data_IF_895888910850
#
_entry.id   IF_895888910850
#
_cell.length_a   1.000
_cell.length_b   1.000
_cell.length_c   1.000
_cell.angle_alpha   90.00
_cell.angle_beta   90.00
_cell.angle_gamma   90.00
#
_symmetry.space_group_name_H-M   'P 1'
#
loop_
_entity.id
_entity.type
_entity.pdbx_description
1 polymer ?
#
# COMPACT_ATOMS: atom_id res chain seq x y z
N UNK A 1 32.97 34.75 -35.41
CA UNK A 1 32.62 34.85 -34.08
C UNK A 1 31.21 34.63 -33.71
N UNK A 2 31.74 33.62 -32.66
CA UNK A 2 30.70 32.70 -31.89
C UNK A 2 29.33 33.32 -32.08
N UNK A 3 28.27 32.61 -32.32
CA UNK A 3 26.64 32.59 -32.05
C UNK A 3 26.47 32.08 -30.33
N UNK A 4 25.34 33.07 -29.79
CA UNK A 4 25.20 33.12 -28.47
C UNK A 4 24.54 31.53 -28.43
N UNK A 5 24.88 30.56 -28.02
CA UNK A 5 23.76 29.90 -27.72
C UNK A 5 23.20 30.34 -26.37
N UNK A 6 22.24 31.22 -26.35
CA UNK A 6 21.38 31.22 -25.09
C UNK A 6 20.85 29.88 -24.63
N UNK A 7 21.20 29.12 -23.33
CA UNK A 7 20.86 28.25 -22.66
C UNK A 7 19.52 28.66 -22.21
N UNK A 8 18.65 27.93 -22.52
CA UNK A 8 17.20 27.97 -21.69
C UNK A 8 17.21 26.64 -20.84
N UNK A 9 17.44 27.70 -19.46
CA UNK A 9 17.25 27.46 -18.25
C UNK A 9 15.53 27.10 -18.12
N UNK A 10 15.27 26.10 -17.95
CA UNK A 10 14.07 25.12 -17.62
C UNK A 10 13.64 25.62 -16.51
N UNK A 11 13.82 26.55 -15.85
CA UNK A 11 13.02 26.89 -14.96
C UNK A 11 12.00 26.45 -14.34
N UNK A 12 11.42 25.79 -13.94
CA UNK A 12 10.42 25.12 -13.55
C UNK A 12 9.68 26.29 -12.93
N UNK A 13 8.46 26.03 -13.66
CA UNK A 13 7.30 27.50 -13.35
C UNK A 13 7.27 27.50 -11.61
N UNK A 14 7.23 28.08 -10.92
CA UNK A 14 7.43 28.42 -9.70
C UNK A 14 5.59 27.42 -9.68
N UNK A 15 5.46 26.30 -9.09
CA UNK A 15 4.02 25.51 -9.31
C UNK A 15 3.44 25.72 -7.63
N UNK A 16 3.06 27.27 -7.97
CA UNK A 16 1.67 27.20 -6.62
C UNK A 16 0.87 26.29 -7.54
N UNK A 17 0.84 24.69 -6.98
CA UNK A 17 -0.62 23.95 -6.71
C UNK A 17 0.08 22.10 -6.77
N UNK A 18 -0.07 22.07 -5.28
CA UNK A 18 -0.28 20.62 -4.24
C UNK A 18 -1.53 19.97 -5.54
N UNK A 19 -1.94 20.25 -6.88
CA UNK A 19 -2.81 19.24 -7.71
C UNK A 19 -1.98 19.39 -8.94
N UNK A 20 -0.74 19.08 -9.00
CA UNK A 20 -0.32 18.22 -10.13
C UNK A 20 0.00 16.89 -9.93
N UNK A 21 -0.97 16.07 -10.44
CA UNK A 21 -0.99 14.59 -10.59
C UNK A 21 -0.12 14.42 -11.36
N UNK A 22 1.17 13.20 -11.20
CA UNK A 22 2.20 13.04 -11.58
C UNK A 22 1.32 11.27 -11.62
N UNK A 23 2.22 10.41 -12.86
CA UNK A 23 2.66 8.99 -12.76
C UNK A 23 3.86 8.93 -12.63
N UNK A 24 5.01 9.59 -12.92
CA UNK A 24 6.12 9.09 -13.24
C UNK A 24 7.41 10.09 -12.51
N UNK A 25 8.34 10.29 -12.09
CA UNK A 25 9.49 10.82 -11.64
C UNK A 25 9.62 12.22 -12.69
N UNK A 26 9.77 12.08 -13.62
CA UNK A 26 10.31 12.95 -14.87
C UNK A 26 9.43 14.20 -15.11
N UNK A 27 7.91 13.78 -15.02
CA UNK A 27 6.75 14.68 -14.85
C UNK A 27 6.69 16.06 -13.54
N UNK A 28 7.83 15.71 -12.74
CA UNK A 28 8.58 16.35 -11.96
C UNK A 28 9.52 17.16 -11.95
N UNK A 29 9.30 18.47 -11.14
CA UNK A 29 10.70 19.22 -10.92
C UNK A 29 12.22 18.14 -10.80
N UNK A 30 13.53 18.77 -11.40
CA UNK A 30 14.57 18.22 -11.30
C UNK A 30 14.60 17.76 -9.97
N UNK A 31 14.54 18.22 -8.59
CA UNK A 31 14.71 17.45 -7.28
C UNK A 31 13.57 16.70 -6.43
N UNK A 32 12.31 17.13 -7.28
CA UNK A 32 11.28 16.56 -6.80
C UNK A 32 10.47 14.83 -7.26
N UNK A 33 10.24 14.25 -6.37
CA UNK A 33 9.84 13.01 -6.66
C UNK A 33 8.73 12.36 -6.51
N UNK A 34 7.50 11.73 -7.58
CA UNK A 34 6.60 11.69 -7.40
C UNK A 34 6.19 10.75 -6.25
N UNK A 35 4.88 11.30 -5.63
CA UNK A 35 5.12 10.41 -4.34
C UNK A 35 3.80 10.37 -4.16
N UNK A 36 2.65 9.18 -4.16
CA UNK A 36 1.39 9.04 -4.10
C UNK A 36 0.33 9.92 -5.07
N UNK A 37 1.62 10.09 -6.40
CA UNK A 37 0.65 10.71 -7.36
C UNK A 37 1.09 12.64 -7.18
N UNK A 38 1.57 12.73 -6.80
CA UNK A 38 2.34 13.91 -6.44
C UNK A 38 3.22 14.13 -6.13
N UNK A 39 4.16 15.73 -6.75
CA UNK A 39 5.28 16.11 -7.09
C UNK A 39 5.86 16.59 -5.58
N UNK A 40 6.85 15.81 -4.70
CA UNK A 40 7.24 16.23 -3.52
C UNK A 40 8.34 16.58 -3.48
N UNK A 41 9.15 17.32 -2.83
CA UNK A 41 10.14 17.60 -2.60
C UNK A 41 11.33 17.09 -0.90
N UNK A 42 12.34 16.73 -1.45
CA UNK A 42 13.03 16.80 0.04
C UNK A 42 12.70 15.01 0.15
N UNK A 43 12.19 13.93 -0.20
CA UNK A 43 11.74 12.84 -0.66
C UNK A 43 13.39 11.71 -1.22
N UNK A 44 13.65 10.81 -0.05
CA UNK A 44 14.24 9.73 -0.49
C UNK A 44 13.82 8.54 -1.33
N UNK A 45 14.04 7.95 -2.41
CA UNK A 45 13.96 6.70 -2.88
C UNK A 45 13.70 5.47 -1.87
N UNK A 46 12.73 4.87 -1.85
CA UNK A 46 12.40 4.14 -1.10
C UNK A 46 11.67 4.20 -0.13
N UNK A 47 10.74 5.44 0.18
CA UNK A 47 9.97 6.06 1.36
C UNK A 47 9.01 5.74 1.04
N UNK A 48 7.70 5.84 1.61
CA UNK A 48 6.54 5.62 1.84
C UNK A 48 5.91 6.43 0.61
N UNK A 49 4.76 5.82 -0.51
CA UNK A 49 4.53 6.49 -1.59
C UNK A 49 5.49 6.93 -2.79
N UNK A 50 6.56 7.02 -2.75
CA UNK A 50 7.52 6.22 -4.01
C UNK A 50 7.46 5.31 -4.06
N UNK A 51 7.21 5.18 -6.22
CA UNK A 51 7.65 4.83 -7.50
C UNK A 51 8.40 3.32 -7.06
N UNK A 52 8.26 2.35 -7.41
CA UNK A 52 8.96 1.29 -7.24
C UNK A 52 8.93 0.19 -7.99
N UNK A 53 9.82 -0.45 -8.51
CA UNK A 53 9.88 -1.74 -9.23
C UNK A 53 9.87 -2.93 -8.85
N UNK A 54 10.88 -3.04 -7.88
CA UNK A 54 10.24 -4.37 -6.74
C UNK A 54 10.51 -4.06 -5.27
N UNK A 55 10.16 -5.06 -4.83
CA UNK A 55 10.99 -5.43 -3.08
C UNK A 55 11.71 -4.77 -2.62
N UNK A 56 12.65 -4.85 -3.08
CA UNK A 56 14.00 -3.96 -2.67
C UNK A 56 14.18 -2.60 -3.07
N UNK A 57 13.40 -1.90 -3.58
CA UNK A 57 13.60 -0.39 -3.89
C UNK A 57 13.36 0.21 -2.77
N UNK A 58 12.24 -1.03 -1.90
CA UNK A 58 11.52 -0.24 -0.81
C UNK A 58 12.04 -0.32 0.56
N UNK A 59 12.11 0.24 1.93
CA UNK A 59 12.46 0.33 3.10
C UNK A 59 12.19 -1.30 3.58
N UNK A 60 12.49 -1.90 4.70
CA UNK A 60 12.31 -3.35 5.52
C UNK A 60 10.48 -2.85 5.95
N UNK A 61 10.51 -2.12 5.89
CA UNK A 61 9.41 -1.46 7.20
C UNK A 61 8.25 -1.72 5.76
N UNK A 62 8.30 -1.29 4.41
CA UNK A 62 7.19 -1.20 3.67
C UNK A 62 7.41 -2.52 2.90
N UNK A 63 6.68 -2.40 1.77
CA UNK A 63 6.53 -3.57 0.66
C UNK A 63 6.38 -2.31 -0.71
N UNK A 64 6.67 -2.98 -2.17
CA UNK A 64 6.31 -2.44 -3.28
C UNK A 64 4.85 -2.89 -3.65
N UNK A 65 4.11 -1.95 -3.82
CA UNK A 65 2.58 -2.62 -4.24
C UNK A 65 1.84 -1.86 -4.66
N UNK A 66 1.05 -2.06 -5.44
CA UNK A 66 -0.38 -0.98 -6.06
C UNK A 66 -1.43 -0.91 -5.36
N UNK A 67 -1.72 0.38 -5.18
CA UNK A 67 -2.97 0.97 -4.24
C UNK A 67 -3.76 0.87 -5.17
N UNK A 68 -4.42 -0.25 -4.93
CA UNK A 68 -5.97 -0.38 -5.36
C UNK A 68 -6.91 0.95 -5.86
N UNK A 69 -7.42 1.10 -6.76
CA UNK A 69 -8.46 2.20 -7.49
C UNK A 69 -7.85 3.73 -7.04
N UNK A 70 -6.36 3.31 -6.75
CA UNK A 70 -6.05 5.25 -6.87
C UNK A 70 -4.72 5.38 -7.43
N UNK A 71 -4.05 4.68 -7.84
CA UNK A 71 -2.74 4.77 -8.71
C UNK A 71 -2.61 3.94 -9.52
N UNK A 72 -2.11 4.24 -10.83
CA UNK A 72 -1.86 3.00 -12.04
C UNK A 72 -0.47 2.54 -11.80
N UNK A 73 0.25 2.76 -10.90
CA UNK A 73 1.63 2.38 -10.55
C UNK A 73 1.80 1.71 -9.14
N UNK A 74 2.84 1.03 -8.76
CA UNK A 74 3.44 0.83 -7.68
C UNK A 74 3.93 1.29 -6.71
N UNK A 75 3.78 1.93 -5.66
CA UNK A 75 4.73 2.49 -4.95
C UNK A 75 5.28 1.74 -3.22
N UNK A 76 5.81 2.34 -2.70
CA UNK A 76 6.30 2.09 -1.29
C UNK A 76 5.25 2.30 -0.51
N UNK A 77 4.32 0.81 0.28
CA UNK A 77 3.55 0.99 0.93
C UNK A 77 4.01 0.62 2.55
N UNK A 78 3.35 0.97 3.69
CA UNK A 78 3.34 0.17 5.05
C UNK A 78 2.90 -0.73 4.82
N UNK A 79 3.57 -1.90 5.36
CA UNK A 79 3.75 -3.56 6.24
C UNK A 79 1.90 -3.27 6.82
N UNK A 80 0.91 -4.16 6.75
CA UNK A 80 -0.40 -4.01 7.82
C UNK A 80 0.72 -4.45 9.30
N UNK A 81 0.02 -3.78 10.03
CA UNK A 81 0.62 -4.13 11.43
C UNK A 81 -0.45 -4.78 12.24
N UNK A 82 -0.30 -5.57 13.68
CA UNK A 82 -1.23 -6.11 14.27
C UNK A 82 -2.57 -5.29 14.47
N UNK A 83 -3.56 -6.13 14.07
CA UNK A 83 -4.87 -6.35 13.65
C UNK A 83 -5.08 -5.13 12.78
N UNK A 84 -4.20 -4.59 11.57
CA UNK A 84 -4.89 -4.14 10.88
C UNK A 84 -5.68 -4.59 9.31
N UNK A 85 -5.83 -4.65 8.63
CA UNK A 85 -7.15 -5.57 7.41
C UNK A 85 -5.62 -5.63 6.62
N UNK A 86 -5.47 -7.15 6.13
CA UNK A 86 -5.26 -7.56 5.20
C UNK A 86 -5.36 -8.61 4.44
N UNK A 87 -5.09 -8.63 3.12
CA UNK A 87 -5.72 -9.72 2.20
C UNK A 87 -4.77 -10.94 2.10
N UNK A 88 -5.18 -12.38 2.04
CA UNK A 88 -4.58 -13.56 2.27
C UNK A 88 -4.30 -13.44 0.42
N UNK A 89 -2.68 -13.84 -0.06
CA UNK A 89 -2.59 -14.16 -1.09
C UNK A 89 -3.45 -15.64 -1.45
N UNK A 90 -4.23 -15.67 -2.27
CA UNK A 90 -4.87 -17.06 -2.28
C UNK A 90 -4.67 -18.18 -2.13
N UNK A 91 -3.82 -18.13 -3.18
CA UNK A 91 -3.12 -19.66 -3.51
C UNK A 91 -1.28 -19.88 -3.34
N UNK A 92 -0.83 -20.38 -2.42
CA UNK A 92 0.67 -20.58 -2.22
C UNK A 92 1.33 -21.70 -4.19
N UNK A 93 0.09 -22.00 -4.61
CA UNK A 93 0.29 -22.75 -5.81
C UNK A 93 0.38 -21.91 -6.94
N UNK A 94 -0.26 -20.95 -6.87
CA UNK A 94 -0.29 -19.99 -7.70
C UNK A 94 0.83 -18.72 -7.71
N UNK A 95 1.88 -18.83 -6.38
CA UNK A 95 3.05 -17.98 -6.27
C UNK A 95 3.96 -18.75 -6.65
N UNK A 96 4.05 -20.16 -7.16
CA UNK A 96 5.01 -20.85 -7.47
C UNK A 96 4.87 -20.71 -9.36
N UNK A 97 4.21 -20.45 -9.55
CA UNK A 97 3.81 -19.77 -11.28
C UNK A 97 3.81 -18.25 -11.19
N UNK A 98 3.85 -17.43 -10.88
CA UNK A 98 3.82 -15.91 -10.88
C UNK A 98 5.56 -16.13 -10.91
N UNK A 99 5.92 -15.54 -12.26
CA UNK A 99 7.36 -14.91 -12.76
C UNK A 99 7.33 -13.55 -11.80
N UNK A 100 8.63 -14.07 -10.96
CA UNK A 100 9.56 -12.49 -10.11
C UNK A 100 8.67 -12.16 -8.92
N UNK A 101 9.50 -12.94 -7.87
CA UNK A 101 9.16 -12.80 -6.54
C UNK A 101 9.82 -11.34 -6.36
N UNK A 102 10.42 -10.42 -7.42
CA UNK A 102 11.31 -9.29 -6.90
C UNK A 102 10.24 -8.59 -7.25
N UNK A 103 9.06 -8.50 -8.45
CA UNK A 103 8.19 -7.41 -8.77
C UNK A 103 7.07 -6.70 -8.18
N UNK A 104 6.81 -5.92 -8.24
CA UNK A 104 5.37 -5.42 -7.53
C UNK A 104 4.27 -6.31 -6.60
N UNK A 105 4.10 -6.11 -5.70
CA UNK A 105 2.59 -6.95 -5.19
C UNK A 105 1.45 -6.25 -5.55
N UNK A 106 0.55 -7.09 -5.59
CA UNK A 106 -1.31 -6.90 -5.47
C UNK A 106 -1.14 -5.74 -4.13
N UNK A 107 -1.09 -6.23 -3.27
CA UNK A 107 -1.32 -6.28 -1.62
C UNK A 107 0.17 -6.13 -1.09
N UNK A 108 0.20 -5.35 0.42
CA UNK A 108 1.34 -5.41 1.04
C UNK A 108 0.86 -6.64 2.24
N UNK A 109 2.25 -8.16 1.98
CA UNK A 109 2.22 -8.67 3.51
C UNK A 109 2.14 -8.09 4.67
N UNK A 110 1.34 -8.53 5.85
CA UNK A 110 1.46 -7.98 7.04
C UNK A 110 3.24 -8.26 7.62
N UNK A 111 3.47 -6.62 8.23
CA UNK A 111 4.73 -6.80 9.00
C UNK A 111 5.39 -8.44 9.51
N UNK A 112 6.72 -8.03 9.90
CA UNK A 112 7.35 -8.57 10.03
C UNK A 112 6.66 -10.27 11.31
N UNK A 113 6.86 -11.59 11.57
CA UNK A 113 6.10 -12.36 12.29
C UNK A 113 4.92 -12.59 12.50
N UNK A 114 3.74 -11.45 11.31
CA UNK A 114 2.46 -11.65 11.46
C UNK A 114 1.80 -12.59 10.28
N UNK A 115 0.61 -13.19 10.71
CA UNK A 115 -0.15 -13.64 9.56
C UNK A 115 -1.28 -13.51 9.54
N UNK A 116 -1.42 -12.80 8.03
CA UNK A 116 -2.57 -12.73 7.45
C UNK A 116 -4.00 -14.19 7.82
N UNK A 117 -4.81 -13.73 8.63
CA UNK A 117 -5.83 -14.20 9.50
C UNK A 117 -7.63 -13.75 9.34
N UNK A 118 -8.49 -14.80 9.49
CA UNK A 118 -9.73 -14.48 9.61
C UNK A 118 -9.68 -15.13 10.84
N UNK A 119 -10.10 -13.63 11.54
CA UNK A 119 -11.00 -13.04 12.88
C UNK A 119 -11.69 -14.19 13.33
N UNK A 120 -12.00 -15.25 13.99
CA UNK A 120 -12.89 -15.97 14.63
C UNK A 120 -13.31 -15.15 15.86
N UNK A 121 -14.25 -14.30 16.09
CA UNK A 121 -14.88 -13.82 17.15
C UNK A 121 -15.42 -15.01 17.65
N UNK A 122 -15.28 -16.02 18.32
CA UNK A 122 -16.22 -16.86 19.57
C UNK A 122 -16.27 -15.93 20.57
N UNK A 123 -16.99 -14.97 20.32
CA UNK A 123 -18.03 -14.39 21.48
C UNK A 123 -18.89 -15.08 21.98
N UNK A 124 -19.16 -15.88 22.93
CA UNK A 124 -20.35 -16.40 23.73
C UNK A 124 -21.38 -15.15 23.82
N UNK A 125 -23.07 -15.67 23.22
CA UNK A 125 -23.85 -14.95 23.58
C UNK A 125 -24.29 -14.43 24.75
N UNK A 126 -24.08 -12.55 24.10
CA UNK A 126 -24.62 -11.81 25.45
C UNK A 126 -25.70 -11.97 25.82
N UNK A 127 -26.04 -12.88 26.92
CA UNK A 127 -27.68 -12.38 27.89
C UNK A 127 -28.30 -11.58 27.67
N UNK A 128 -29.58 -11.52 27.30
CA UNK A 128 -30.31 -10.33 27.70
C UNK A 128 -30.84 -9.14 26.52
N UNK A 129 -30.27 -9.25 25.52
CA UNK A 129 -30.45 -8.31 24.29
C UNK A 129 -31.41 -8.43 23.29
N UNK A 130 -32.51 -8.04 22.51
CA UNK A 130 -33.75 -8.18 22.02
C UNK A 130 -33.70 -9.01 21.02
N UNK A 131 -34.58 -9.56 20.02
CA UNK A 131 -34.29 -10.46 18.96
C UNK A 131 -33.70 -9.26 17.68
N UNK A 132 -34.23 -8.28 17.76
CA UNK A 132 -34.14 -7.20 16.55
C UNK A 132 -32.41 -7.07 17.11
N UNK A 133 -32.27 -6.31 18.45
CA UNK A 133 -30.65 -6.56 18.45
C UNK A 133 -30.11 -7.64 18.24
N UNK A 134 -30.19 -8.83 18.00
CA UNK A 134 -29.59 -9.99 18.10
C UNK A 134 -29.36 -10.47 16.71
N UNK A 135 -30.58 -10.45 16.07
CA UNK A 135 -30.13 -9.97 14.40
C UNK A 135 -29.50 -8.95 13.84
N UNK A 136 -29.52 -7.45 14.28
CA UNK A 136 -28.43 -6.78 14.15
C UNK A 136 -26.96 -6.96 14.15
N UNK A 137 -26.81 -8.06 15.28
CA UNK A 137 -25.30 -8.10 15.75
C UNK A 137 -24.99 -9.28 14.98
N UNK A 138 -25.96 -10.32 14.60
CA UNK A 138 -25.40 -11.30 13.80
C UNK A 138 -25.13 -10.79 12.25
N UNK A 139 -25.91 -10.03 12.10
CA UNK A 139 -26.11 -9.36 10.56
C UNK A 139 -24.15 -8.62 10.39
N UNK A 140 -24.10 -7.92 11.80
CA UNK A 140 -22.74 -7.31 11.90
C UNK A 140 -21.99 -7.82 12.06
N UNK A 141 -21.52 -9.04 12.98
CA UNK A 141 -20.77 -10.30 13.14
C UNK A 141 -20.26 -11.19 11.70
N UNK A 142 -21.18 -11.05 10.32
CA UNK A 142 -21.27 -11.84 9.17
C UNK A 142 -20.50 -10.78 8.24
N UNK A 143 -20.71 -9.28 8.54
CA UNK A 143 -19.95 -8.36 8.20
C UNK A 143 -18.33 -8.25 8.25
N UNK A 144 -18.31 -8.75 9.61
CA UNK A 144 -17.05 -8.62 10.39
C UNK A 144 -16.23 -9.99 10.34
N UNK A 145 -16.96 -11.20 10.35
CA UNK A 145 -16.12 -12.29 9.79
C UNK A 145 -15.62 -12.71 8.83
N UNK A 146 -15.99 -12.04 7.78
CA UNK A 146 -15.07 -11.93 6.21
C UNK A 146 -13.78 -11.43 6.65
N UNK A 147 -13.44 -10.48 7.45
CA UNK A 147 -12.19 -9.46 7.68
C UNK A 147 -11.12 -10.44 8.12
N UNK A 148 -9.58 -9.99 7.33
CA UNK A 148 -8.61 -11.09 7.44
C UNK A 148 -7.81 -9.76 8.20
N UNK A 149 -7.67 -9.85 9.28
CA UNK A 149 -6.29 -9.39 10.34
C UNK A 149 -5.12 -10.07 9.95
N UNK A 150 -4.01 -9.12 10.32
CA UNK A 150 -2.63 -9.64 10.41
C UNK A 150 -2.49 -9.99 12.25
N UNK A 151 -2.44 -11.37 12.85
CA UNK A 151 -2.08 -11.77 13.92
C UNK A 151 -0.77 -12.55 13.57
N UNK A 152 -0.63 -12.38 15.47
CA UNK A 152 0.53 -13.36 15.47
C UNK A 152 0.53 -14.99 14.89
N UNK A 153 2.11 -15.27 15.03
CA UNK A 153 1.93 -16.95 14.51
C UNK A 153 1.64 -17.27 15.77
N UNK A 154 0.59 -18.63 15.88
CA UNK A 154 0.37 -19.46 16.94
C UNK A 154 1.59 -20.11 16.75
N UNK A 155 1.63 -19.90 18.38
CA UNK A 155 3.46 -21.34 18.63
C UNK A 155 2.62 -22.27 18.51
N UNK A 156 3.33 -23.45 17.75
CA UNK A 156 3.04 -24.66 17.39
C UNK A 156 3.96 -25.85 18.48
#
# INVERSE_FOLDING_TARGET
KSAQTGSVKFTCPLLLSSDLLCSKDEECCSTQMCVWGQCTANVSRGTEGTICQGQNDCRPELCCAFQRGKLLFPVCNPKPQRGESCLNHPNLLMDMLAWDQEGPRDHCQCADHLQCRQLFHLEKYPGGISFFSYISYLLQQHLDSNEMKCLWRKCS
#
